data_IF_579432571437
#
_entry.id   IF_579432571437
#
_cell.length_a   1.000
_cell.length_b   1.000
_cell.length_c   1.000
_cell.angle_alpha   90.00
_cell.angle_beta   90.00
_cell.angle_gamma   90.00
#
_symmetry.space_group_name_H-M   'P 1'
#
loop_
_entity.id
_entity.type
_entity.pdbx_description
1 polymer ?
#
# COMPACT_ATOMS: atom_id res chain seq x y z
N UNK A 1 -34.26 -20.78 33.41
CA UNK A 1 -34.49 -19.46 32.88
C UNK A 1 -34.18 -19.56 31.35
N UNK A 2 -34.97 -19.28 30.70
CA UNK A 2 -35.36 -19.10 29.59
C UNK A 2 -33.90 -18.37 28.87
N UNK A 3 -32.80 -18.88 27.91
CA UNK A 3 -31.87 -18.08 27.32
C UNK A 3 -32.29 -16.88 26.55
N UNK A 4 -32.55 -15.61 26.66
CA UNK A 4 -32.91 -14.40 25.56
C UNK A 4 -32.13 -13.48 25.64
N UNK A 5 -31.89 -13.47 24.57
CA UNK A 5 -30.38 -12.76 24.38
C UNK A 5 -31.40 -11.06 23.67
N UNK A 6 -30.57 -9.76 24.43
CA UNK A 6 -31.12 -8.89 23.90
C UNK A 6 -30.18 -8.11 23.35
N UNK A 7 -30.37 -6.86 22.42
CA UNK A 7 -29.13 -6.23 21.52
C UNK A 7 -28.76 -5.27 22.47
N UNK A 8 -27.72 -4.66 22.14
CA UNK A 8 -27.34 -3.55 22.56
C UNK A 8 -26.95 -2.64 21.47
N UNK A 9 -27.41 -1.36 21.32
CA UNK A 9 -27.03 -0.88 19.78
C UNK A 9 -26.08 0.47 20.03
N UNK A 10 -26.00 0.96 21.34
CA UNK A 10 -25.24 1.43 21.88
C UNK A 10 -23.26 0.80 21.32
N UNK A 11 -23.64 -0.45 21.16
CA UNK A 11 -22.22 -1.44 21.30
C UNK A 11 -22.42 -2.30 19.80
N UNK A 12 -22.47 -1.60 18.70
CA UNK A 12 -22.47 -2.54 17.63
C UNK A 12 -21.96 -1.48 16.36
N UNK A 13 -20.74 -2.31 15.59
CA UNK A 13 -19.60 -1.93 14.96
C UNK A 13 -19.73 -2.51 13.63
N UNK A 14 -19.60 -2.10 12.28
CA UNK A 14 -19.19 -2.57 11.19
C UNK A 14 -18.31 -2.26 10.10
N UNK A 15 -17.40 -3.00 9.19
CA UNK A 15 -16.93 -2.68 8.47
C UNK A 15 -17.68 -2.30 7.21
N UNK A 16 -17.74 -1.26 6.82
CA UNK A 16 -18.33 -0.79 5.50
C UNK A 16 -17.86 -1.42 4.09
N UNK A 17 -18.93 -1.34 3.34
CA UNK A 17 -18.24 -2.26 1.97
C UNK A 17 -17.96 -0.56 0.98
N UNK A 18 -19.00 0.21 1.39
CA UNK A 18 -18.50 1.61 0.54
C UNK A 18 -17.14 2.05 0.98
N UNK A 19 -17.07 2.86 1.97
CA UNK A 19 -15.81 3.33 2.87
C UNK A 19 -15.02 3.00 3.04
N UNK A 20 -15.18 1.36 3.20
CA UNK A 20 -13.95 0.25 3.88
C UNK A 20 -12.98 0.58 5.24
N UNK A 21 -13.92 1.51 6.01
CA UNK A 21 -13.98 1.55 7.60
C UNK A 21 -15.07 1.05 7.97
N UNK A 22 -13.98 0.55 9.65
CA UNK A 22 -15.03 0.22 10.68
C UNK A 22 -15.76 1.70 11.32
N UNK A 23 -17.04 1.54 11.59
CA UNK A 23 -17.85 2.88 12.10
C UNK A 23 -19.06 2.06 12.91
N UNK A 24 -19.49 2.62 13.55
CA UNK A 24 -21.09 2.38 14.56
C UNK A 24 -22.15 1.71 13.18
N UNK A 25 -22.86 1.07 13.53
CA UNK A 25 -24.15 0.35 12.47
C UNK A 25 -25.34 1.08 13.44
N UNK A 26 -26.51 1.12 11.90
CA UNK A 26 -27.53 0.87 13.03
C UNK A 26 -28.21 -0.62 12.76
N UNK A 27 -28.33 -1.07 13.86
CA UNK A 27 -28.77 -2.52 14.28
C UNK A 27 -30.36 -2.13 13.70
N UNK A 28 -31.16 -1.36 13.76
CA UNK A 28 -32.46 -1.31 14.16
C UNK A 28 -33.13 -1.81 12.28
N UNK A 29 -31.92 -1.56 11.26
CA UNK A 29 -32.02 -2.38 10.04
C UNK A 29 -32.22 -3.51 9.73
N UNK A 30 -33.02 -4.20 8.53
CA UNK A 30 -33.08 -5.18 8.00
C UNK A 30 -31.74 -6.11 7.80
N UNK A 31 -31.62 -7.21 8.35
CA UNK A 31 -30.56 -8.31 8.69
C UNK A 31 -30.11 -8.25 7.08
N UNK A 32 -30.45 -8.32 6.02
CA UNK A 32 -30.05 -8.26 4.34
C UNK A 32 -29.49 -7.21 4.55
N UNK A 33 -29.89 -5.76 4.51
CA UNK A 33 -29.55 -4.58 4.36
C UNK A 33 -28.39 -4.03 5.31
N UNK A 34 -28.26 -4.46 6.34
CA UNK A 34 -26.75 -4.81 7.34
C UNK A 34 -25.56 -5.88 6.60
N UNK A 35 -26.16 -6.94 6.20
CA UNK A 35 -25.01 -7.99 5.46
C UNK A 35 -24.91 -7.27 3.68
N UNK A 36 -25.62 -6.84 3.40
CA UNK A 36 -25.15 -5.72 1.95
C UNK A 36 -24.28 -4.64 2.05
N UNK A 37 -24.41 -4.10 3.12
CA UNK A 37 -23.62 -2.45 3.11
C UNK A 37 -22.41 -3.15 4.12
N UNK A 38 -22.27 -4.07 5.24
CA UNK A 38 -21.20 -4.35 5.76
C UNK A 38 -20.50 -5.92 5.62
N UNK A 39 -18.91 -5.73 5.30
CA UNK A 39 -18.76 -6.98 4.89
C UNK A 39 -18.53 -7.70 6.32
N UNK A 40 -18.58 -7.17 7.24
CA UNK A 40 -18.81 -7.83 8.67
C UNK A 40 -18.94 -7.01 10.01
N UNK A 41 -20.00 -7.48 10.75
CA UNK A 41 -20.39 -6.60 11.78
C UNK A 41 -20.40 -7.41 13.59
N UNK A 42 -20.23 -6.64 14.27
CA UNK A 42 -20.49 -7.04 15.61
C UNK A 42 -21.14 -6.38 16.52
N UNK A 43 -21.86 -6.97 17.07
CA UNK A 43 -23.25 -6.07 18.17
C UNK A 43 -23.31 -7.12 19.25
N UNK A 44 -23.43 -5.96 20.20
CA UNK A 44 -23.15 -6.44 21.52
C UNK A 44 -24.28 -7.03 22.08
N UNK A 45 -24.84 -8.19 22.39
CA UNK A 45 -26.10 -8.91 23.02
C UNK A 45 -25.24 -9.16 24.74
N UNK A 46 -27.07 -8.43 25.61
CA UNK A 46 -27.01 -9.12 26.95
C UNK A 46 -27.75 -10.20 27.39
N UNK A 47 -27.37 -11.00 28.15
CA UNK A 47 -28.44 -12.23 28.29
C UNK A 47 -27.91 -12.84 29.98
N UNK A 48 -28.81 -12.73 30.39
CA UNK A 48 -28.38 -13.27 32.01
C UNK A 48 -27.54 -12.70 33.20
N UNK A 49 -27.35 -11.59 32.45
CA UNK A 49 -26.34 -10.73 33.68
C UNK A 49 -25.29 -10.48 32.90
N UNK A 50 -24.61 -10.94 31.84
CA UNK A 50 -24.05 -11.36 30.94
C UNK A 50 -23.62 -10.50 29.35
N UNK A 51 -22.28 -10.00 29.12
CA UNK A 51 -22.32 -9.50 27.97
C UNK A 51 -22.26 -10.01 26.78
N UNK A 52 -22.11 -10.07 25.62
CA UNK A 52 -21.33 -11.42 24.99
C UNK A 52 -21.40 -10.17 23.47
N UNK A 53 -20.84 -10.66 22.62
CA UNK A 53 -20.24 -10.28 21.09
C UNK A 53 -20.96 -10.88 19.95
N UNK A 54 -21.96 -10.74 19.39
CA UNK A 54 -21.72 -11.19 17.93
C UNK A 54 -21.55 -10.94 16.69
N UNK A 55 -21.07 -12.04 16.06
CA UNK A 55 -19.67 -11.42 15.20
C UNK A 55 -20.74 -12.19 13.87
N UNK A 56 -20.64 -11.79 13.11
CA UNK A 56 -21.80 -11.80 11.78
C UNK A 56 -21.46 -13.17 11.01
N UNK A 57 -20.48 -12.63 10.70
CA UNK A 57 -19.29 -13.99 9.72
C UNK A 57 -19.59 -15.28 10.30
N UNK A 58 -20.02 -15.91 11.67
CA UNK A 58 -20.59 -17.17 11.94
C UNK A 58 -21.92 -17.63 12.25
N UNK A 59 -22.35 -16.29 11.51
CA UNK A 59 -23.87 -16.40 11.23
C UNK A 59 -24.61 -16.08 9.66
N UNK A 60 -23.56 -16.21 9.06
CA UNK A 60 -24.23 -15.14 7.72
C UNK A 60 -24.99 -15.90 6.71
N UNK A 61 -24.82 -17.55 6.63
CA UNK A 61 -25.85 -18.34 6.12
C UNK A 61 -27.48 -17.82 6.95
N UNK A 62 -27.31 -17.59 8.11
CA UNK A 62 -28.82 -17.48 9.07
C UNK A 62 -29.33 -15.56 8.87
N UNK A 63 -28.26 -14.98 8.63
CA UNK A 63 -28.43 -13.52 8.53
C UNK A 63 -28.57 -13.01 7.50
N UNK A 64 -28.03 -13.20 6.03
CA UNK A 64 -28.14 -12.45 5.11
C UNK A 64 -29.27 -12.45 4.20
N UNK A 65 -30.33 -13.06 4.64
CA UNK A 65 -31.85 -13.12 3.57
C UNK A 65 -32.77 -12.56 4.42
N UNK A 66 -32.43 -12.35 5.70
CA UNK A 66 -33.84 -11.63 6.21
C UNK A 66 -33.94 -10.72 6.29
N UNK A 67 -35.44 -10.39 6.16
CA UNK A 67 -35.83 -9.02 5.81
C UNK A 67 -36.33 -8.09 7.18
N UNK A 68 -36.20 -8.93 8.17
CA UNK A 68 -36.07 -8.52 9.74
C UNK A 68 -35.03 -8.03 10.34
N UNK A 69 -35.62 -7.49 11.76
CA UNK A 69 -34.03 -7.23 12.27
C UNK A 69 -33.35 -8.23 13.44
N UNK A 70 -32.22 -7.76 13.43
CA UNK A 70 -31.43 -8.55 14.63
C UNK A 70 -31.86 -9.13 15.83
N UNK A 71 -32.74 -8.56 16.66
CA UNK A 71 -33.37 -8.35 17.34
C UNK A 71 -34.76 -9.93 17.14
N UNK A 72 -35.24 -9.56 16.31
CA UNK A 72 -36.17 -10.49 15.36
C UNK A 72 -35.69 -11.63 15.65
N UNK A 73 -34.91 -11.99 15.23
CA UNK A 73 -33.85 -12.98 14.83
C UNK A 73 -33.66 -14.06 16.14
N UNK A 74 -33.22 -13.28 16.98
CA UNK A 74 -32.65 -13.27 18.31
C UNK A 74 -33.96 -14.04 18.86
N UNK A 75 -34.68 -13.47 19.20
CA UNK A 75 -36.20 -13.69 19.90
C UNK A 75 -36.91 -14.99 19.26
N UNK A 76 -36.32 -15.39 17.97
CA UNK A 76 -37.06 -16.46 17.44
C UNK A 76 -35.63 -18.03 17.75
N UNK A 77 -34.64 -17.42 18.49
CA UNK A 77 -33.92 -18.08 18.83
C UNK A 77 -33.75 -18.30 20.55
N UNK A 78 -34.92 -18.28 20.74
CA UNK A 78 -34.91 -17.69 22.34
C UNK A 78 -34.96 -19.20 23.07
N UNK A 79 -34.28 -19.70 23.92
CA UNK A 79 -34.03 -20.74 24.75
C UNK A 79 -33.27 -21.58 24.55
N UNK A 80 -32.44 -20.82 23.27
CA UNK A 80 -31.22 -21.66 22.27
C UNK A 80 -29.79 -21.43 22.80
N UNK A 81 -28.87 -21.56 23.14
CA UNK A 81 -27.36 -21.15 23.51
C UNK A 81 -26.65 -20.82 22.17
N UNK A 82 -26.23 -20.03 21.91
CA UNK A 82 -25.61 -19.73 20.65
C UNK A 82 -24.24 -19.60 20.86
N UNK A 83 -23.47 -21.13 20.91
CA UNK A 83 -22.14 -20.96 20.86
C UNK A 83 -20.98 -20.26 20.67
N UNK A 84 -21.40 -19.72 18.94
CA UNK A 84 -20.29 -18.73 18.64
C UNK A 84 -19.90 -17.68 18.64
N UNK A 85 -20.98 -17.39 20.03
CA UNK A 85 -20.84 -15.44 20.83
C UNK A 85 -19.51 -15.43 21.24
N UNK A 86 -18.60 -14.40 21.81
CA UNK A 86 -17.96 -14.24 22.31
C UNK A 86 -18.09 -13.59 23.49
N UNK A 87 -17.53 -13.58 24.78
CA UNK A 87 -17.65 -12.98 25.93
C UNK A 87 -17.02 -11.57 25.82
N UNK A 88 -18.23 -10.24 26.64
CA UNK A 88 -17.75 -9.11 26.48
C UNK A 88 -18.43 -8.20 25.36
N UNK A 89 -18.84 -7.04 26.03
CA UNK A 89 -19.23 -6.60 24.25
C UNK A 89 -18.08 -5.84 23.59
N UNK A 90 -18.61 -5.09 21.80
CA UNK A 90 -17.25 -5.15 20.84
C UNK A 90 -16.67 -3.70 21.46
N UNK A 91 -15.13 -3.41 21.04
CA UNK A 91 -14.71 -2.61 21.63
C UNK A 91 -13.75 -2.25 20.16
N UNK A 92 -13.81 -1.07 19.75
CA UNK A 92 -13.27 -0.23 18.46
C UNK A 92 -12.04 0.36 18.94
N UNK A 93 -11.24 -0.63 18.81
CA UNK A 93 -9.67 -0.37 18.79
C UNK A 93 -8.78 -0.67 17.45
N UNK A 94 -7.83 -0.15 17.28
CA UNK A 94 -7.11 0.15 16.07
C UNK A 94 -5.42 -0.38 16.05
N UNK A 95 -4.84 -1.58 15.15
CA UNK A 95 -3.49 -1.39 15.72
C UNK A 95 -2.83 -0.37 14.42
N UNK A 96 -2.00 0.11 14.25
CA UNK A 96 -1.36 1.22 13.07
C UNK A 96 -0.12 0.85 12.14
N UNK A 97 -0.11 0.45 10.92
CA UNK A 97 1.08 0.07 10.22
C UNK A 97 1.57 1.61 11.00
N UNK A 98 3.11 1.79 10.32
CA UNK A 98 3.95 2.90 10.52
C UNK A 98 5.24 2.81 9.44
N UNK A 99 5.57 3.82 8.49
CA UNK A 99 6.70 4.20 7.89
C UNK A 99 8.03 4.55 9.15
N UNK A 100 9.26 3.96 8.68
CA UNK A 100 10.46 4.23 9.26
C UNK A 100 11.44 4.20 8.16
N UNK A 101 12.33 4.96 8.25
CA UNK A 101 13.29 4.69 7.87
C UNK A 101 14.61 3.65 8.77
N UNK A 102 15.06 2.61 8.01
CA UNK A 102 15.68 1.05 8.55
C UNK A 102 17.07 1.78 8.94
N UNK A 103 17.44 2.92 8.34
CA UNK A 103 18.81 3.36 8.88
C UNK A 103 19.10 4.10 10.16
N UNK A 104 17.71 4.87 10.27
CA UNK A 104 18.08 4.78 11.62
C UNK A 104 17.40 3.92 13.17
N UNK A 105 17.21 3.06 12.48
CA UNK A 105 16.40 1.46 13.60
C UNK A 105 17.98 0.96 13.56
N UNK A 106 18.45 0.65 15.16
CA UNK A 106 19.01 0.05 16.12
C UNK A 106 18.69 -1.22 16.41
N UNK A 107 18.90 -2.71 15.65
CA UNK A 107 19.78 -2.92 15.17
C UNK A 107 20.10 -3.69 13.55
N UNK A 108 19.97 -2.65 12.66
CA UNK A 108 19.70 -3.53 11.21
C UNK A 108 20.82 -3.18 10.51
N UNK A 109 21.50 -3.99 10.05
CA UNK A 109 22.75 -4.04 9.15
C UNK A 109 22.18 -4.46 7.58
N UNK A 110 22.47 -3.21 6.98
CA UNK A 110 22.14 -3.87 5.53
C UNK A 110 23.96 -3.86 4.52
N UNK A 111 23.41 -4.70 3.31
CA UNK A 111 24.86 -4.97 2.85
C UNK A 111 24.38 -5.05 1.09
N UNK A 112 25.16 -4.90 0.23
CA UNK A 112 24.86 -5.22 -1.06
C UNK A 112 25.61 -6.19 -1.50
N UNK A 113 25.09 -7.24 -2.14
CA UNK A 113 25.37 -8.28 -3.01
C UNK A 113 25.20 -9.21 -4.07
N UNK A 114 25.99 -9.71 -4.45
CA UNK A 114 25.23 -10.99 -6.25
C UNK A 114 24.03 -11.64 -5.82
N UNK A 115 23.26 -11.31 -6.60
CA UNK A 115 22.00 -12.37 -6.34
C UNK A 115 22.57 -13.83 -5.79
N UNK A 116 21.74 -14.32 -4.68
CA UNK A 116 22.25 -15.67 -4.45
C UNK A 116 23.34 -15.72 -3.62
N UNK A 117 24.61 -14.87 -3.48
CA UNK A 117 25.80 -14.73 -2.82
C UNK A 117 25.15 -14.27 -1.25
N UNK A 118 25.90 -14.90 -0.44
CA UNK A 118 26.47 -14.77 0.74
C UNK A 118 26.73 -13.15 1.22
N UNK A 119 26.71 -11.92 2.00
CA UNK A 119 26.79 -10.83 1.75
C UNK A 119 28.78 -10.70 2.18
N UNK A 120 29.09 -11.79 2.90
CA UNK A 120 29.89 -11.86 3.47
C UNK A 120 31.21 -12.55 2.63
N UNK A 121 30.61 -13.03 1.55
CA UNK A 121 31.70 -13.80 0.23
C UNK A 121 32.78 -12.39 -0.95
N UNK A 122 33.68 -12.94 -1.20
CA UNK A 122 34.16 -11.95 -2.40
C UNK A 122 34.06 -11.86 -3.28
N UNK A 123 33.54 -10.76 -3.83
CA UNK A 123 32.56 -10.28 -5.10
C UNK A 123 33.14 -8.69 -5.74
N UNK A 124 32.99 -8.95 -6.85
CA UNK A 124 32.77 -7.10 -7.33
C UNK A 124 32.23 -6.48 -7.06
N UNK A 125 31.97 -5.44 -6.73
CA UNK A 125 30.82 -4.16 -6.43
C UNK A 125 29.88 -3.98 -7.32
N UNK A 126 30.02 -4.32 -8.26
CA UNK A 126 29.42 -4.18 -9.82
C UNK A 126 28.57 -4.97 -10.29
N UNK A 127 28.64 -6.21 -9.99
CA UNK A 127 27.98 -7.33 -9.81
C UNK A 127 27.11 -7.04 -8.21
N UNK A 128 26.89 -6.35 -7.38
CA UNK A 128 26.30 -6.64 -6.38
C UNK A 128 24.68 -6.05 -6.51
N UNK A 129 24.00 -6.64 -7.13
CA UNK A 129 22.45 -6.29 -7.83
C UNK A 129 21.51 -6.43 -6.50
N UNK A 130 21.99 -6.94 -5.64
CA UNK A 130 20.40 -7.09 -4.35
C UNK A 130 21.00 -6.68 -3.13
N UNK A 131 20.20 -5.96 -2.31
CA UNK A 131 20.76 -5.48 -0.88
C UNK A 131 19.66 -6.78 0.00
N UNK A 132 20.56 -6.70 1.20
CA UNK A 132 20.26 -7.78 2.08
C UNK A 132 19.98 -7.31 3.17
N UNK A 133 19.38 -6.97 3.95
CA UNK A 133 18.93 -6.40 5.77
C UNK A 133 18.85 -7.66 6.57
N UNK A 134 19.92 -7.58 7.22
CA UNK A 134 20.29 -8.42 8.44
C UNK A 134 19.96 -7.66 9.69
N UNK A 135 19.09 -8.69 10.50
CA UNK A 135 18.85 -8.04 11.68
C UNK A 135 18.84 -9.44 12.53
N UNK A 136 18.85 -8.86 13.91
CA UNK A 136 18.82 -9.79 15.25
C UNK A 136 17.75 -10.78 15.34
N UNK A 137 18.00 -11.83 15.79
CA UNK A 137 17.23 -13.35 15.96
C UNK A 137 15.64 -12.62 16.11
N UNK A 138 15.59 -11.96 17.49
CA UNK A 138 14.43 -11.61 18.09
C UNK A 138 13.40 -10.43 17.23
N UNK A 139 14.29 -9.84 16.33
CA UNK A 139 13.25 -8.99 15.05
C UNK A 139 13.19 -9.81 13.63
N UNK A 140 13.09 -10.64 13.60
CA UNK A 140 13.79 -11.30 12.38
C UNK A 140 12.09 -12.05 11.68
N UNK A 141 11.54 -12.21 12.48
CA UNK A 141 9.72 -12.52 11.95
C UNK A 141 9.17 -11.43 11.48
N UNK A 142 9.33 -10.38 12.33
CA UNK A 142 9.02 -8.63 11.93
C UNK A 142 9.52 -8.18 10.33
N UNK A 143 11.02 -7.94 10.90
CA UNK A 143 11.11 -7.60 9.15
C UNK A 143 11.38 -8.85 8.23
N UNK A 144 11.34 -10.00 8.09
CA UNK A 144 11.12 -11.11 7.16
C UNK A 144 9.25 -11.22 6.77
N UNK A 145 8.61 -11.25 7.15
CA UNK A 145 6.82 -11.13 6.93
C UNK A 145 5.79 -9.97 7.15
N UNK A 146 6.33 -9.17 8.27
CA UNK A 146 5.57 -7.72 8.19
C UNK A 146 6.53 -6.36 7.34
N UNK A 147 6.92 -6.73 6.34
CA UNK A 147 7.38 -5.24 6.09
C UNK A 147 7.31 -5.30 4.86
N UNK A 148 7.65 -3.88 3.88
CA UNK A 148 7.53 -3.71 2.65
C UNK A 148 8.53 -2.77 2.45
N UNK A 149 9.10 -2.59 1.79
CA UNK A 149 10.49 -1.79 1.72
C UNK A 149 10.90 -1.14 0.21
N UNK A 150 11.37 0.02 0.36
CA UNK A 150 11.65 1.17 -0.30
C UNK A 150 13.19 1.51 -0.80
N UNK A 151 13.76 1.72 -1.75
CA UNK A 151 14.93 2.54 -2.05
C UNK A 151 15.01 3.75 -2.37
N UNK A 152 15.43 4.70 -1.26
CA UNK A 152 15.03 6.29 -2.42
C UNK A 152 13.83 6.60 -2.95
N UNK A 153 12.91 6.02 -1.65
CA UNK A 153 11.39 5.72 -2.44
C UNK A 153 10.85 5.28 -3.94
N UNK A 154 11.68 4.66 -4.10
CA UNK A 154 11.40 3.28 -4.99
C UNK A 154 10.75 2.11 -3.83
N UNK A 155 9.34 1.75 -4.34
CA UNK A 155 9.19 0.33 -3.81
C UNK A 155 10.01 -0.61 -4.97
N UNK A 156 10.65 -1.76 -3.97
CA UNK A 156 11.00 -2.96 -4.35
C UNK A 156 10.43 -4.10 -4.23
N UNK A 157 10.67 -5.70 -4.59
CA UNK A 157 10.09 -6.36 -3.86
C UNK A 157 11.11 -7.13 -3.27
N UNK A 158 10.75 -8.46 -2.08
CA UNK A 158 11.88 -8.75 -1.17
C UNK A 158 11.09 -10.14 -1.30
N UNK A 159 11.96 -10.66 -0.46
CA UNK A 159 11.87 -12.39 -0.11
C UNK A 159 12.87 -12.67 1.17
N UNK A 160 12.42 -13.83 2.12
CA UNK A 160 13.34 -14.10 3.29
C UNK A 160 14.53 -14.39 2.56
N UNK A 161 15.67 -14.84 2.91
CA UNK A 161 16.85 -15.48 2.67
C UNK A 161 17.16 -16.00 4.20
N UNK A 162 18.18 -17.09 4.29
CA UNK A 162 18.60 -17.69 4.74
C UNK A 162 19.50 -16.80 6.25
N UNK A 163 19.98 -16.10 5.28
CA UNK A 163 20.85 -14.96 6.35
C UNK A 163 19.97 -13.63 6.71
N UNK A 164 18.45 -13.26 6.05
CA UNK A 164 17.86 -12.20 6.26
C UNK A 164 16.92 -12.02 5.36
N UNK A 165 16.57 -10.55 4.93
CA UNK A 165 15.63 -9.84 3.74
C UNK A 165 16.47 -9.98 2.76
N UNK A 166 16.38 -10.35 1.45
CA UNK A 166 16.98 -9.86 0.47
C UNK A 166 15.33 -9.38 -0.16
N UNK A 167 16.23 -7.88 -0.75
CA UNK A 167 15.46 -7.36 -1.97
C UNK A 167 16.24 -6.74 -3.35
N UNK A 168 15.80 -8.37 -4.20
CA UNK A 168 16.44 -8.22 -5.18
C UNK A 168 16.51 -6.77 -6.58
N UNK A 169 17.42 -7.07 -7.43
CA UNK A 169 17.74 -5.50 -7.75
C UNK A 169 18.02 -4.34 -7.45
N UNK A 170 17.71 -4.26 -5.83
CA UNK A 170 17.61 -2.64 -5.02
C UNK A 170 19.36 -2.31 -5.24
N UNK A 171 20.46 -3.34 -5.23
CA UNK A 171 21.50 -2.59 -5.29
C UNK A 171 21.81 -1.68 -6.60
N UNK A 172 20.94 -1.96 -7.87
CA UNK A 172 21.47 -1.55 -8.98
C UNK A 172 20.94 0.29 -8.58
N UNK A 173 19.61 -0.04 -7.69
CA UNK A 173 19.11 1.28 -7.92
C UNK A 173 20.12 2.29 -6.82
N UNK A 174 20.64 1.92 -5.57
CA UNK A 174 21.79 2.20 -4.79
C UNK A 174 23.03 2.31 -5.38
N UNK A 175 23.40 1.41 -6.22
CA UNK A 175 24.72 2.23 -7.20
C UNK A 175 24.37 3.55 -8.16
N UNK A 176 23.08 3.37 -8.86
CA UNK A 176 22.45 4.49 -9.86
C UNK A 176 22.45 6.03 -8.90
N UNK A 177 21.59 5.63 -7.78
CA UNK A 177 21.66 6.59 -7.35
C UNK A 177 22.54 7.85 -6.33
N UNK A 178 23.48 6.53 -5.83
CA UNK A 178 24.90 7.11 -5.20
C UNK A 178 24.31 7.15 -3.83
N UNK A 179 23.18 6.95 -3.17
CA UNK A 179 22.75 6.59 -1.97
C UNK A 179 21.92 5.35 -1.31
N UNK A 180 22.03 5.23 -0.60
CA UNK A 180 21.23 4.18 0.07
C UNK A 180 20.40 4.27 1.26
N UNK A 181 19.16 5.32 1.00
CA UNK A 181 18.40 5.71 1.82
C UNK A 181 16.86 4.78 2.01
N UNK A 182 16.96 3.88 3.06
CA UNK A 182 16.02 3.01 3.01
C UNK A 182 15.01 2.83 3.40
N UNK A 183 14.28 2.83 3.29
CA UNK A 183 12.58 3.25 3.74
C UNK A 183 11.80 2.10 4.04
N UNK A 184 10.82 1.95 4.82
CA UNK A 184 9.97 0.46 5.22
C UNK A 184 8.45 0.78 5.79
N UNK A 185 7.73 0.31 5.03
CA UNK A 185 5.95 0.69 5.86
C UNK A 185 6.30 -1.07 6.18
N UNK A 186 5.76 -0.94 7.88
CA UNK A 186 5.71 -1.96 8.99
C UNK A 186 4.39 -1.85 9.07
N UNK A 187 4.22 -3.51 8.18
CA UNK A 187 2.63 -4.09 8.54
C UNK A 187 2.49 -4.99 10.03
N UNK A 188 3.71 -5.20 10.50
CA UNK A 188 3.68 -6.30 11.66
C UNK A 188 2.70 -6.70 12.38
N UNK A 189 2.01 -5.64 13.12
CA UNK A 189 0.56 -5.31 14.11
C UNK A 189 -0.35 -5.79 12.86
N UNK A 190 -0.41 -5.47 11.57
CA UNK A 190 -2.18 -6.07 10.66
C UNK A 190 -1.75 -6.75 9.84
N UNK A 191 -0.80 -7.38 9.37
CA UNK A 191 -0.70 -8.31 8.77
C UNK A 191 0.45 -8.84 7.70
N UNK A 192 0.94 -9.97 7.47
CA UNK A 192 2.00 -10.32 7.39
C UNK A 192 1.95 -9.74 5.35
N UNK A 193 2.99 -9.11 5.02
CA UNK A 193 3.32 -8.72 3.90
C UNK A 193 3.99 -9.91 3.00
N UNK A 194 3.81 -9.87 1.51
CA UNK A 194 4.42 -10.82 0.87
C UNK A 194 4.42 -9.99 -0.88
N UNK A 195 5.87 -10.40 -1.76
CA UNK A 195 5.79 -9.55 -2.88
C UNK A 195 5.52 -10.79 -4.00
N UNK A 196 5.30 -10.60 -5.07
CA UNK A 196 5.39 -10.82 -5.87
C UNK A 196 5.99 -10.57 -7.75
N UNK A 197 7.11 -10.43 -8.05
CA UNK A 197 7.81 -10.11 -9.34
C UNK A 197 6.45 -10.46 -10.24
N UNK A 198 6.07 -9.76 -10.95
CA UNK A 198 5.42 -9.70 -12.22
C UNK A 198 5.83 -10.07 -13.53
N UNK A 199 7.09 -10.21 -13.58
CA UNK A 199 8.11 -11.07 -14.89
C UNK A 199 7.75 -12.42 -14.28
N UNK A 200 7.25 -12.70 -13.08
CA UNK A 200 6.81 -14.24 -12.92
C UNK A 200 5.73 -14.91 -13.06
N UNK A 201 4.97 -14.31 -13.40
CA UNK A 201 3.22 -14.05 -13.00
C UNK A 201 2.76 -14.15 -14.56
N UNK A 202 1.43 -14.71 -14.87
CA UNK A 202 0.41 -14.91 -16.02
C UNK A 202 0.10 -13.41 -16.25
N UNK A 203 -0.16 -12.55 -17.48
CA UNK A 203 -0.27 -11.66 -17.79
C UNK A 203 -1.26 -11.94 -18.75
N UNK A 204 -2.73 -12.05 -18.52
CA UNK A 204 -3.46 -11.92 -19.14
C UNK A 204 -4.71 -11.13 -19.79
N UNK A 205 -5.02 -11.18 -21.05
CA UNK A 205 -5.55 -9.57 -21.56
C UNK A 205 -6.88 -10.15 -21.49
N UNK A 206 -7.77 -9.59 -21.05
CA UNK A 206 -9.20 -9.83 -20.79
C UNK A 206 -9.85 -9.73 -22.36
N UNK A 207 -9.57 -9.21 -23.25
CA UNK A 207 -10.19 -8.81 -24.44
C UNK A 207 -8.66 -8.91 -25.44
N UNK A 208 -8.35 -9.95 -26.14
CA UNK A 208 -7.16 -10.47 -27.13
C UNK A 208 -7.42 -9.67 -28.00
N UNK A 209 -8.42 -8.07 -28.37
CA UNK A 209 -7.78 -7.47 -29.48
C UNK A 209 -7.38 -6.27 -28.98
N UNK A 210 -7.55 -5.83 -27.70
CA UNK A 210 -6.71 -4.90 -26.94
C UNK A 210 -5.46 -4.89 -27.00
N UNK A 211 -4.85 -3.61 -26.57
CA UNK A 211 -3.64 -3.70 -25.83
C UNK A 211 -3.13 -4.37 -24.48
N UNK A 212 -2.01 -3.36 -23.94
CA UNK A 212 -1.72 -3.26 -22.39
C UNK A 212 -2.26 -2.19 -21.86
N UNK A 213 -2.70 -1.19 -22.30
CA UNK A 213 -3.37 0.10 -21.55
C UNK A 213 -4.28 -0.53 -21.60
N UNK A 214 -5.00 -1.91 -21.73
CA UNK A 214 -6.39 -2.53 -21.20
C UNK A 214 -6.58 -2.77 -19.76
N UNK A 215 -7.38 -3.17 -19.73
CA UNK A 215 -7.87 -4.46 -18.22
C UNK A 215 -6.75 -5.23 -18.05
N UNK A 216 -5.89 -5.50 -17.31
CA UNK A 216 -5.19 -6.37 -17.55
C UNK A 216 -5.30 -7.71 -16.40
N UNK A 217 -5.85 -8.74 -16.74
CA UNK A 217 -6.03 -10.12 -15.25
C UNK A 217 -4.74 -10.71 -14.68
N UNK A 218 -4.45 -10.65 -14.21
CA UNK A 218 -2.86 -11.13 -13.51
C UNK A 218 -3.22 -12.18 -12.30
N UNK A 219 -2.48 -13.37 -12.74
CA UNK A 219 -2.84 -14.70 -11.66
C UNK A 219 -2.06 -14.60 -10.89
N UNK A 220 -2.30 -14.85 -9.48
CA UNK A 220 -1.15 -15.24 -8.96
C UNK A 220 -1.12 -16.53 -8.01
N UNK A 221 0.36 -17.13 -7.67
CA UNK A 221 0.32 -18.66 -7.53
C UNK A 221 -0.31 -18.58 -6.06
N UNK A 222 -0.62 -18.01 -5.35
CA UNK A 222 -1.37 -18.41 -3.61
C UNK A 222 -2.60 -17.67 -3.76
N UNK A 223 -3.25 -17.60 -2.86
CA UNK A 223 -5.03 -17.41 -2.73
C UNK A 223 -4.67 -15.85 -1.80
N UNK A 224 -5.58 -15.07 -2.46
CA UNK A 224 -5.73 -13.93 -1.81
C UNK A 224 -6.76 -13.36 -1.34
N UNK A 225 -7.86 -14.45 -1.16
CA UNK A 225 -8.82 -14.58 -0.25
C UNK A 225 -8.19 -13.80 1.16
N UNK A 226 -9.04 -13.35 1.91
CA UNK A 226 -8.85 -12.64 3.27
C UNK A 226 -7.23 -11.87 3.03
N UNK A 227 -7.11 -11.08 1.86
CA UNK A 227 -5.52 -10.42 1.88
C UNK A 227 -5.86 -8.86 1.14
N UNK A 228 -5.32 -8.11 1.82
CA UNK A 228 -5.35 -6.67 0.45
C UNK A 228 -4.18 -6.64 -0.47
N UNK A 229 -4.85 -6.42 -1.58
CA UNK A 229 -3.56 -6.74 -2.71
C UNK A 229 -3.21 -4.91 -3.35
N UNK A 230 -1.86 -4.71 -3.08
CA UNK A 230 -1.06 -3.76 -4.06
C UNK A 230 -0.88 -4.40 -4.78
N UNK A 231 -0.08 -3.12 -5.81
CA UNK A 231 0.55 -3.28 -6.91
C UNK A 231 1.77 -2.38 -7.24
N UNK A 232 2.73 -2.40 -7.61
CA UNK A 232 4.24 -1.40 -7.66
C UNK A 232 4.57 -1.88 -9.17
N UNK A 233 4.31 -0.83 -9.95
CA UNK A 233 4.62 -0.24 -11.42
C UNK A 233 5.69 0.62 -11.72
N UNK A 234 7.36 0.42 -11.70
CA UNK A 234 8.15 1.24 -11.94
C UNK A 234 8.43 1.69 -10.89
N UNK A 235 8.77 1.22 -9.41
CA UNK A 235 9.09 1.46 -8.33
C UNK A 235 7.96 2.62 -7.88
N UNK A 236 6.71 2.44 -8.42
CA UNK A 236 5.48 3.86 -7.80
C UNK A 236 4.67 3.05 -7.53
N UNK A 237 3.88 3.04 -5.73
CA UNK A 237 3.34 2.24 -5.00
C UNK A 237 1.26 2.53 -5.50
N UNK A 238 0.59 1.79 -6.09
CA UNK A 238 -0.96 1.38 -6.05
C UNK A 238 -1.19 0.74 -5.56
N UNK A 239 -2.70 1.00 -4.36
CA UNK A 239 -3.18 -0.19 -4.06
C UNK A 239 -4.54 -0.57 -4.80
N UNK A 240 -4.81 -2.02 -5.17
CA UNK A 240 -5.96 -2.21 -6.05
C UNK A 240 -7.44 -1.79 -5.35
N UNK A 241 -8.05 -1.51 -6.01
CA UNK A 241 -10.05 -1.07 -5.98
C UNK A 241 -10.31 -2.76 -5.66
N UNK A 242 -11.18 -2.08 -5.02
CA UNK A 242 -12.26 -3.63 -4.60
C UNK A 242 -12.89 -4.36 -5.67
N UNK A 243 -12.97 -3.52 -7.05
CA UNK A 243 -13.40 -4.11 -7.89
C UNK A 243 -11.92 -4.67 -8.87
N UNK A 244 -10.98 -4.42 -8.54
CA UNK A 244 -9.89 -5.15 -8.99
C UNK A 244 -9.74 -6.56 -8.21
N UNK A 245 -10.77 -7.04 -7.75
CA UNK A 245 -10.79 -8.57 -7.17
C UNK A 245 -11.81 -9.55 -8.20
N UNK A 246 -10.59 -10.28 -8.95
CA UNK A 246 -11.53 -11.07 -9.73
C UNK A 246 -11.89 -12.51 -9.06
N UNK A 247 -10.72 -13.27 -8.87
CA UNK A 247 -10.88 -14.68 -8.52
C UNK A 247 -10.12 -14.86 -6.90
N UNK A 248 -10.22 -15.85 -6.08
CA UNK A 248 -9.05 -16.37 -4.81
C UNK A 248 -7.71 -16.15 -5.32
N UNK A 249 -7.21 -15.97 -6.87
CA UNK A 249 -5.93 -16.31 -7.12
C UNK A 249 -5.87 -15.09 -8.54
N UNK A 250 -6.58 -14.14 -8.80
CA UNK A 250 -6.63 -13.62 -9.80
C UNK A 250 -6.93 -12.00 -9.87
N UNK A 251 -6.34 -11.05 -10.20
CA UNK A 251 -6.58 -9.70 -10.01
C UNK A 251 -6.88 -8.97 -11.56
N UNK A 252 -7.55 -8.31 -11.65
CA UNK A 252 -7.68 -7.03 -12.61
C UNK A 252 -7.20 -5.71 -12.28
N UNK A 253 -5.78 -5.50 -13.39
CA UNK A 253 -5.74 -4.00 -13.17
C UNK A 253 -5.91 -3.76 -14.37
N UNK A 254 -6.89 -1.96 -13.94
CA UNK A 254 -7.05 -1.46 -14.98
C UNK A 254 -6.16 0.02 -15.73
N UNK A 255 -5.27 -0.11 -16.79
CA UNK A 255 -4.08 1.09 -17.17
C UNK A 255 -4.51 1.94 -18.38
N UNK A 256 -5.60 2.15 -18.49
CA UNK A 256 -5.81 3.28 -19.48
C UNK A 256 -4.95 4.23 -19.26
N UNK A 257 -5.23 5.19 -17.94
CA UNK A 257 -4.60 6.20 -17.21
C UNK A 257 -3.56 6.27 -16.67
N UNK A 258 -2.71 5.07 -17.20
CA UNK A 258 -0.79 5.10 -16.78
C UNK A 258 -0.40 5.83 -17.31
N UNK A 259 0.37 6.60 -16.77
CA UNK A 259 1.56 7.57 -17.79
C UNK A 259 2.87 7.21 -17.53
N UNK A 260 3.02 6.08 -18.33
CA UNK A 260 4.38 5.76 -18.56
C UNK A 260 5.47 6.84 -18.80
N UNK A 261 5.35 7.86 -19.70
CA UNK A 261 6.41 9.15 -19.69
C UNK A 261 6.62 9.77 -18.22
N UNK A 262 5.05 9.74 -17.26
CA UNK A 262 5.74 10.45 -16.10
C UNK A 262 6.64 9.32 -15.53
N UNK A 263 6.06 7.74 -15.18
CA UNK A 263 6.75 6.86 -14.38
C UNK A 263 8.44 6.91 -14.43
N UNK A 264 8.72 6.89 -16.27
CA UNK A 264 10.08 6.69 -16.76
C UNK A 264 10.81 8.47 -16.02
N UNK A 265 10.24 9.41 -16.35
CA UNK A 265 10.90 10.56 -15.86
C UNK A 265 10.80 10.85 -14.54
N UNK A 266 10.04 10.48 -13.29
CA UNK A 266 10.25 10.38 -12.16
C UNK A 266 11.41 9.66 -11.54
N UNK A 267 11.63 8.75 -12.23
CA UNK A 267 12.09 7.34 -11.82
C UNK A 267 13.75 6.76 -12.11
N UNK A 268 13.91 7.97 -13.07
CA UNK A 268 15.03 7.54 -14.13
C UNK A 268 16.52 7.76 -13.48
N UNK A 269 16.21 8.43 -12.25
CA UNK A 269 17.26 8.59 -11.37
C UNK A 269 17.89 7.33 -10.85
N UNK A 270 16.80 6.39 -10.45
CA UNK A 270 17.29 4.92 -9.91
C UNK A 270 17.16 4.10 -10.57
N UNK A 271 16.35 4.50 -12.33
CA UNK A 271 16.21 2.95 -12.84
C UNK A 271 16.90 3.13 -14.37
N UNK A 272 17.71 2.13 -14.69
CA UNK A 272 17.81 2.45 -16.19
C UNK A 272 16.79 1.93 -17.54
N UNK A 273 16.29 2.99 -18.25
CA UNK A 273 14.59 2.76 -18.89
C UNK A 273 15.37 2.38 -20.22
N UNK A 274 16.85 2.35 -20.50
CA UNK A 274 17.49 1.77 -21.55
C UNK A 274 16.60 -0.29 -21.83
N UNK A 275 16.43 -0.60 -20.71
CA UNK A 275 16.37 -2.23 -20.84
C UNK A 275 15.19 -2.31 -21.06
N UNK A 276 13.83 -1.41 -20.98
CA UNK A 276 12.88 -1.11 -21.43
C UNK A 276 12.93 -0.35 -22.70
N UNK A 277 13.93 -0.06 -23.70
CA UNK A 277 14.22 0.19 -25.40
C UNK A 277 13.77 2.00 -25.02
N UNK A 278 13.45 2.57 -23.57
CA UNK A 278 12.80 4.41 -24.06
C UNK A 278 13.99 4.85 -23.28
N UNK A 279 14.85 4.80 -22.36
CA UNK A 279 16.35 6.01 -22.57
C UNK A 279 15.50 6.76 -21.83
N UNK A 280 15.96 7.72 -21.96
CA UNK A 280 16.23 9.05 -20.87
C UNK A 280 15.03 9.72 -21.64
N UNK A 281 14.14 9.67 -22.73
CA UNK A 281 13.50 10.73 -23.39
C UNK A 281 13.55 11.82 -24.29
N UNK A 282 15.03 11.87 -24.47
CA UNK A 282 15.81 13.08 -25.18
C UNK A 282 15.60 13.33 -26.70
N UNK A 283 14.94 11.93 -27.39
CA UNK A 283 14.96 11.58 -28.34
C UNK A 283 13.12 11.03 -29.25
N UNK A 284 12.93 11.64 -30.66
CA UNK A 284 11.61 11.29 -30.83
C UNK A 284 11.46 10.11 -31.38
N UNK A 285 12.08 8.98 -31.30
CA UNK A 285 12.34 7.57 -31.34
C UNK A 285 11.78 7.16 -29.47
N UNK A 286 12.36 7.69 -28.88
CA UNK A 286 12.15 7.38 -27.52
C UNK A 286 10.82 7.28 -27.29
N UNK A 287 10.46 9.03 -27.51
CA UNK A 287 8.62 9.35 -26.86
C UNK A 287 7.85 8.72 -27.79
N UNK A 288 8.41 7.80 -29.01
CA UNK A 288 7.51 6.85 -29.93
C UNK A 288 7.40 5.82 -29.09
N UNK A 289 8.35 5.24 -28.66
CA UNK A 289 8.35 3.87 -27.75
C UNK A 289 7.69 3.89 -26.81
N UNK A 290 7.17 5.06 -26.22
CA UNK A 290 6.70 5.45 -24.86
C UNK A 290 4.71 4.74 -25.00
N UNK A 291 4.81 4.86 -26.42
CA UNK A 291 3.42 4.86 -27.07
C UNK A 291 2.72 3.23 -27.28
N UNK A 292 3.80 2.87 -27.79
CA UNK A 292 4.41 1.20 -27.79
C UNK A 292 3.36 0.55 -26.57
N UNK A 293 2.87 -0.04 -26.52
CA UNK A 293 1.79 -1.46 -25.92
C UNK A 293 3.08 -2.81 -25.31
N UNK A 294 3.73 -2.58 -26.39
CA UNK A 294 5.09 -3.15 -25.73
C UNK A 294 6.08 -3.19 -24.89
N UNK A 295 6.06 -1.69 -25.07
CA UNK A 295 7.15 -1.22 -23.56
C UNK A 295 6.54 -1.06 -22.40
N UNK A 296 4.89 -0.69 -21.71
CA UNK A 296 3.88 -1.00 -21.56
C UNK A 296 4.31 -2.52 -20.76
N UNK A 297 4.46 -3.81 -21.57
CA UNK A 297 4.52 -4.56 -21.02
C UNK A 297 5.76 -4.74 -20.51
N UNK A 298 6.62 -4.21 -21.07
CA UNK A 298 8.11 -3.97 -20.67
C UNK A 298 8.40 -4.21 -19.28
N UNK A 299 7.96 -2.53 -19.14
CA UNK A 299 7.81 -1.69 -17.90
C UNK A 299 7.37 -3.17 -16.66
N UNK A 300 5.94 -3.18 -17.29
CA UNK A 300 5.56 -4.30 -15.99
C UNK A 300 5.93 -5.69 -15.87
N UNK A 301 6.95 -5.76 -16.23
CA UNK A 301 7.85 -7.46 -16.15
C UNK A 301 9.19 -6.98 -15.73
N UNK A 302 9.27 -5.44 -15.82
CA UNK A 302 10.66 -5.05 -14.84
C UNK A 302 10.54 -5.32 -13.91
N UNK A 303 12.00 -5.44 -13.18
CA UNK A 303 12.04 -5.78 -11.32
C UNK A 303 11.45 -4.45 -10.83
N UNK A 304 11.24 -3.38 -11.51
CA UNK A 304 11.08 -2.15 -11.06
C UNK A 304 9.33 -2.47 -10.37
N UNK A 305 8.63 -3.89 -11.05
CA UNK A 305 7.27 -3.77 -11.19
C UNK A 305 6.76 -5.21 -10.26
N UNK A 306 6.07 -5.47 -9.54
CA UNK A 306 5.81 -6.38 -8.46
C UNK A 306 4.13 -6.02 -8.10
N UNK A 307 3.68 -7.35 -7.73
CA UNK A 307 2.64 -7.38 -6.57
C UNK A 307 2.62 -7.95 -5.01
N UNK A 308 2.02 -7.08 -4.13
CA UNK A 308 2.29 -7.34 -3.15
C UNK A 308 0.92 -7.18 -2.58
N UNK A 309 0.91 -8.58 -1.48
CA UNK A 309 -0.01 -8.91 -0.51
C UNK A 309 -0.13 -8.30 0.94
N UNK A 310 -1.02 -7.73 1.62
CA UNK A 310 -0.87 -8.21 3.07
C UNK A 310 -1.66 -8.60 3.55
N UNK A 311 -2.17 -9.76 4.66
CA UNK A 311 -2.18 -10.65 5.06
C UNK A 311 -3.71 -10.23 6.12
N UNK A 312 -4.66 -9.26 5.51
CA UNK A 312 -5.55 -8.57 6.51
C UNK A 312 -6.63 -7.64 4.96
N UNK A 313 -8.21 -8.95 5.13
CA UNK A 313 -8.63 -7.97 4.42
C UNK A 313 -9.52 -6.69 4.65
N UNK A 314 -9.20 -6.13 5.92
CA UNK A 314 -9.74 -4.85 6.47
C UNK A 314 -9.00 -3.73 6.74
N UNK A 315 -7.97 -3.54 5.68
CA UNK A 315 -6.83 -2.56 6.01
C UNK A 315 -7.45 -1.16 5.39
N UNK A 316 -7.67 -0.48 6.49
CA UNK A 316 -7.88 1.20 6.40
C UNK A 316 -6.92 2.01 5.82
N UNK A 317 -7.23 3.07 4.68
CA UNK A 317 -6.67 4.15 4.43
C UNK A 317 -6.75 5.59 4.96
N UNK A 318 -6.13 6.35 5.62
CA UNK A 318 -6.40 7.69 5.92
C UNK A 318 -4.97 8.33 5.22
N UNK A 319 -5.88 9.59 4.29
CA UNK A 319 -4.95 10.20 3.76
C UNK A 319 -4.51 11.70 4.19
N UNK A 320 -3.39 12.23 4.97
CA UNK A 320 -3.41 13.36 5.29
C UNK A 320 -2.36 14.36 4.92
N UNK A 321 -3.00 15.41 4.15
CA UNK A 321 -2.20 16.57 4.16
C UNK A 321 -0.88 16.77 4.75
N UNK A 322 -0.10 16.93 4.19
CA UNK A 322 0.83 18.07 5.32
C UNK A 322 1.43 19.40 4.39
N UNK A 323 1.41 20.15 5.79
CA UNK A 323 1.64 21.59 5.51
C UNK A 323 3.70 21.71 5.49
N UNK A 324 3.45 22.73 4.24
CA UNK A 324 4.58 23.01 3.92
C UNK A 324 5.16 24.86 4.34
N UNK A 325 6.43 24.81 4.63
CA UNK A 325 6.94 26.15 4.82
C UNK A 325 7.61 26.66 3.61
N UNK A 326 8.50 28.16 3.72
CA UNK A 326 9.10 28.70 3.14
C UNK A 326 10.77 28.06 2.72
N UNK A 327 10.63 27.05 3.28
CA UNK A 327 12.25 26.04 3.69
C UNK A 327 11.96 24.91 2.96
N UNK A 328 12.23 24.56 1.88
CA UNK A 328 12.88 23.70 1.22
C UNK A 328 13.00 22.09 1.73
N UNK A 329 12.88 21.21 1.56
CA UNK A 329 12.41 19.58 2.37
C UNK A 329 11.90 19.71 3.65
N UNK A 330 11.29 20.36 4.32
CA UNK A 330 10.93 20.90 5.82
C UNK A 330 9.39 20.45 5.23
N UNK A 331 8.65 20.00 6.23
CA UNK A 331 7.24 19.99 5.81
C UNK A 331 6.98 19.74 7.77
N UNK A 332 5.55 19.48 7.84
CA UNK A 332 4.86 19.64 9.06
C UNK A 332 3.58 19.27 9.31
N UNK A 333 3.22 18.11 10.19
CA UNK A 333 1.84 17.73 10.07
C UNK A 333 1.58 17.71 11.23
N UNK A 334 0.22 18.95 11.21
CA UNK A 334 -0.80 19.08 12.10
C UNK A 334 -1.86 18.78 12.00
N UNK A 335 -2.27 17.29 12.55
CA UNK A 335 -3.56 16.80 12.53
C UNK A 335 -4.50 16.61 13.30
N UNK A 336 -5.59 18.12 12.95
CA UNK A 336 -6.34 18.12 13.95
C UNK A 336 -7.19 17.44 14.52
N UNK A 337 -6.82 16.03 13.82
CA UNK A 337 -7.62 14.99 14.44
C UNK A 337 -6.72 13.98 15.11
N UNK A 338 -5.55 14.36 15.45
CA UNK A 338 -4.34 14.07 16.27
C UNK A 338 -3.74 15.12 17.00
N UNK A 339 -3.62 15.94 17.94
CA UNK A 339 -3.65 16.99 18.51
C UNK A 339 -2.00 16.54 19.01
N UNK A 340 -2.06 15.47 19.82
CA UNK A 340 -1.35 15.27 20.63
C UNK A 340 0.06 14.18 19.81
N UNK A 341 -0.48 14.14 18.48
CA UNK A 341 0.60 13.15 17.65
C UNK A 341 0.88 11.41 18.07
N UNK A 342 -0.29 10.96 18.61
CA UNK A 342 -0.52 9.77 18.75
C UNK A 342 -0.01 8.80 18.46
N UNK A 343 -0.88 9.46 16.99
CA UNK A 343 -1.05 8.38 15.51
C UNK A 343 0.03 8.19 15.15
N UNK A 344 0.59 6.73 14.74
CA UNK A 344 1.43 6.46 14.05
C UNK A 344 2.14 7.15 12.36
N UNK A 345 3.13 7.69 12.20
CA UNK A 345 3.43 8.24 10.51
C UNK A 345 3.41 7.43 10.09
N UNK A 346 2.65 7.89 8.77
CA UNK A 346 2.61 6.62 7.18
C UNK A 346 3.82 7.43 6.17
N UNK A 347 4.18 6.27 5.34
CA UNK A 347 4.47 7.12 4.28
C UNK A 347 4.37 8.36 3.59
N UNK A 348 5.07 9.13 3.10
CA UNK A 348 4.92 10.77 2.61
C UNK A 348 5.06 10.08 0.76
N UNK A 349 3.88 10.83 -0.38
CA UNK A 349 3.51 10.37 -1.49
C UNK A 349 3.46 11.91 -2.10
N UNK A 350 4.81 11.98 -2.82
CA UNK A 350 4.29 12.97 -3.93
C UNK A 350 3.31 12.61 -4.66
N UNK A 351 2.93 14.30 -5.83
CA UNK A 351 2.05 14.28 -6.31
C UNK A 351 1.87 12.92 -7.82
N UNK A 352 3.24 12.62 -7.91
CA UNK A 352 3.45 11.39 -8.77
C UNK A 352 3.52 10.31 -8.37
N UNK A 353 3.41 10.11 -7.18
CA UNK A 353 3.07 8.59 -6.65
C UNK A 353 4.46 8.38 -6.56
N UNK A 354 5.63 8.48 -6.23
CA UNK A 354 7.09 8.51 -5.96
C UNK A 354 7.05 8.60 -3.83
N UNK A 355 7.42 7.67 -3.23
CA UNK A 355 7.64 7.60 -2.05
C UNK A 355 8.84 8.63 -1.13
N UNK A 356 8.41 9.65 -0.42
CA UNK A 356 9.77 10.47 0.02
C UNK A 356 10.24 10.01 1.23
N UNK A 357 11.41 9.86 1.02
CA UNK A 357 11.98 9.14 2.58
C UNK A 357 11.95 10.82 3.28
N UNK A 358 12.03 10.14 4.90
CA UNK A 358 11.74 11.13 5.69
C UNK A 358 12.64 10.88 7.22
N UNK A 359 12.96 11.77 7.74
CA UNK A 359 13.07 12.03 9.44
C UNK A 359 12.26 13.18 9.96
N UNK A 360 11.65 12.41 11.09
CA UNK A 360 10.79 12.87 11.32
C UNK A 360 11.42 13.75 13.32
N UNK A 361 11.32 14.43 13.65
CA UNK A 361 11.49 15.27 14.78
C UNK A 361 9.83 15.34 15.19
N UNK A 362 9.71 15.74 16.80
CA UNK A 362 8.69 16.44 17.60
C UNK A 362 9.17 17.54 18.14
N UNK A 363 8.07 18.81 17.52
CA UNK A 363 9.00 20.04 17.67
C UNK A 363 7.65 21.07 18.21
N UNK A 364 7.64 21.88 19.12
CA UNK A 364 6.37 22.90 19.33
C UNK A 364 5.25 22.32 19.25
N UNK A 365 4.82 20.74 19.86
CA UNK A 365 3.53 20.15 20.11
C UNK A 365 3.45 19.76 18.59
N UNK A 366 4.03 19.76 17.34
CA UNK A 366 3.85 19.07 15.88
C UNK A 366 5.04 18.39 15.33
N UNK A 367 4.55 17.33 14.14
CA UNK A 367 5.52 16.20 13.84
C UNK A 367 6.04 17.48 12.23
N UNK A 368 7.38 17.69 12.29
CA UNK A 368 8.49 17.68 11.54
C UNK A 368 8.77 17.12 11.09
N UNK A 369 9.14 17.26 9.78
CA UNK A 369 9.76 16.07 8.28
C UNK A 369 10.73 16.60 8.08
N UNK A 370 12.19 16.41 7.79
CA UNK A 370 13.18 16.36 6.95
C UNK A 370 13.61 15.53 5.98
N UNK A 371 13.03 16.23 4.51
CA UNK A 371 13.74 15.23 3.46
C UNK A 371 14.49 15.86 2.42
N UNK A 372 15.13 14.42 1.64
CA UNK A 372 16.15 15.01 0.54
C UNK A 372 15.41 15.31 -0.76
N UNK A 373 13.92 15.65 -0.72
CA UNK A 373 13.03 16.00 -1.83
C UNK A 373 12.66 17.36 -1.64
N UNK A 374 13.98 18.34 -1.68
CA UNK A 374 13.80 19.86 -2.07
C UNK A 374 12.55 20.19 -2.93
N UNK A 375 12.49 19.83 -3.97
CA UNK A 375 11.86 20.89 -5.33
C UNK A 375 11.56 19.76 -6.43
N UNK A 376 10.73 19.67 -7.12
CA UNK A 376 10.33 18.70 -8.48
C UNK A 376 10.70 19.61 -9.83
N UNK A 377 11.37 18.85 -10.66
CA UNK A 377 11.06 20.16 -11.67
C UNK A 377 9.63 19.87 -12.79
N UNK A 378 9.98 20.92 -12.90
CA UNK A 378 8.35 21.25 -13.95
C UNK A 378 8.66 20.86 -15.20
N UNK A 379 8.07 19.79 -15.93
CA UNK A 379 8.23 19.46 -16.69
C UNK A 379 7.31 20.14 -17.85
N UNK A 380 7.71 20.41 -19.16
CA UNK A 380 6.96 20.41 -20.53
C UNK A 380 5.90 19.68 -21.08
N UNK A 381 5.95 18.41 -20.00
CA UNK A 381 4.58 17.20 -20.39
C UNK A 381 3.30 17.90 -20.02
N UNK A 382 3.22 18.35 -18.71
CA UNK A 382 2.41 19.38 -18.10
C UNK A 382 1.42 20.75 -18.54
N UNK A 383 1.92 20.96 -19.23
CA UNK A 383 1.73 22.46 -20.18
C UNK A 383 1.14 22.04 -21.69
N UNK A 384 1.75 20.92 -21.86
CA UNK A 384 0.88 20.53 -23.29
C UNK A 384 1.04 18.89 -23.75
N UNK A 385 0.11 19.05 -24.86
CA UNK A 385 -0.15 17.57 -25.13
C UNK A 385 0.80 16.61 -25.17
N UNK A 386 1.86 16.36 -24.51
CA UNK A 386 2.77 15.38 -24.82
C UNK A 386 2.73 14.33 -25.70
N UNK A 387 1.91 13.67 -26.26
CA UNK A 387 1.47 12.94 -27.19
C UNK A 387 1.60 13.63 -28.49
N UNK A 388 1.80 14.52 -28.48
CA UNK A 388 2.38 15.30 -30.01
C UNK A 388 3.58 16.20 -29.99
N UNK A 389 4.47 15.64 -28.86
CA UNK A 389 5.87 16.60 -28.88
C UNK A 389 6.61 15.04 -29.58
N UNK A 390 7.89 15.83 -30.13
CA UNK A 390 9.31 14.64 -30.57
C UNK A 390 10.58 14.63 -29.17
N UNK A 391 10.16 15.32 -28.52
CA UNK A 391 11.17 15.20 -26.93
C UNK A 391 9.71 15.76 -25.84
N UNK A 392 10.25 14.65 -24.82
CA UNK A 392 10.09 14.98 -23.88
C UNK A 392 10.67 14.89 -22.76
N UNK A 393 11.06 16.00 -22.48
CA UNK A 393 12.29 16.26 -21.34
C UNK A 393 12.09 17.67 -20.30
N UNK A 394 13.01 17.91 -19.67
CA UNK A 394 13.36 18.90 -18.87
C UNK A 394 13.81 19.95 -19.17
N UNK A 395 13.35 20.06 -20.99
CA UNK A 395 13.05 21.52 -21.53
C UNK A 395 12.07 22.73 -21.19
N UNK A 396 12.32 23.26 -20.16
CA UNK A 396 12.39 24.36 -19.45
C UNK A 396 10.83 24.91 -20.49
N UNK A 397 9.59 24.82 -20.56
CA UNK A 397 8.93 26.42 -20.52
C UNK A 397 8.79 27.51 -19.50
N UNK A 398 10.07 29.02 -20.22
CA UNK A 398 10.18 29.64 -19.36
C UNK A 398 9.06 29.76 -18.43
N UNK A 399 7.83 30.45 -18.78
CA UNK A 399 6.29 30.54 -19.14
C UNK A 399 5.87 30.06 -17.91
N UNK A 400 6.17 30.64 -16.54
CA UNK A 400 5.04 30.27 -15.62
C UNK A 400 5.88 30.79 -14.68
N UNK A 401 4.66 31.66 -13.50
CA UNK A 401 5.25 32.29 -12.30
C UNK A 401 5.91 31.70 -11.42
N UNK A 402 6.79 30.22 -11.06
CA UNK A 402 7.36 29.34 -10.62
C UNK A 402 8.54 28.95 -11.56
N UNK A 403 9.14 29.30 -12.84
CA UNK A 403 10.40 29.42 -12.99
C UNK A 403 10.23 27.36 -13.53
N UNK A 404 11.55 26.93 -13.36
CA UNK A 404 11.63 25.47 -13.71
C UNK A 404 12.00 24.29 -12.84
N UNK A 405 11.56 25.10 -11.18
CA UNK A 405 11.37 24.18 -10.48
C UNK A 405 10.05 24.65 -9.43
N UNK A 406 9.28 23.83 -8.95
CA UNK A 406 8.39 23.93 -7.92
C UNK A 406 8.13 22.91 -6.70
N UNK A 407 7.32 23.58 -5.66
CA UNK A 407 7.49 22.83 -4.60
C UNK A 407 6.84 21.60 -4.88
N UNK A 408 7.41 20.25 -3.89
CA UNK A 408 7.04 18.96 -3.92
C UNK A 408 6.02 19.45 -2.99
N UNK A 409 4.48 18.66 -3.65
CA UNK A 409 3.73 18.84 -2.43
C UNK A 409 3.70 17.32 -2.35
N UNK A 410 3.47 16.98 -0.93
CA UNK A 410 2.94 15.70 -0.41
C UNK A 410 2.02 15.56 0.41
N UNK A 411 1.24 14.13 0.59
CA UNK A 411 0.57 13.83 1.23
C UNK A 411 0.78 12.39 2.17
N UNK A 412 0.09 12.40 3.17
CA UNK A 412 0.80 11.18 4.19
C UNK A 412 -0.13 10.16 4.24
N UNK A 413 0.37 9.19 3.75
CA UNK A 413 -0.71 8.19 3.52
C UNK A 413 -0.24 7.15 4.92
N UNK A 414 -1.44 7.04 6.21
CA UNK A 414 -1.46 5.71 7.33
C UNK A 414 -2.43 4.66 6.93
N UNK A 415 -2.24 3.59 7.48
CA UNK A 415 -2.89 2.33 7.11
C UNK A 415 -3.14 2.33 8.95
N UNK A 416 -4.39 1.42 9.24
CA UNK A 416 -5.11 0.85 10.32
C UNK A 416 -5.60 0.04 10.04
N UNK A 417 -5.57 -1.05 11.23
CA UNK A 417 -7.04 -2.41 10.50
C UNK A 417 -7.63 -2.60 12.45
N UNK A 418 -8.28 -3.02 12.24
CA UNK A 418 -9.06 -3.57 13.50
C UNK A 418 -8.18 -4.52 14.61
N UNK A 419 -8.07 -4.36 15.91
CA UNK A 419 -7.62 -4.87 16.42
C UNK A 419 -8.12 -6.32 16.94
N UNK A 420 -7.64 -7.91 16.49
CA UNK A 420 -8.05 -8.82 16.68
C UNK A 420 -8.18 -9.61 18.22
#
# INVERSE_FOLDING_TARGET
>A
MTTAYQVRPDSAFGFSRETRTWGAIDVTQPLETLCSDYHIFEVGLSALGKDYTLISQYHLADLQNRTDTLQDWLNEKAGVVISALKDGLPTLEFDWAHYQSINADVPVETYLCPPGYHYSQEFSIDDADDVVIVCEDKWRDKYRNGVLYNINGQWVPHQSDTVGVRLPGAGKIVRRAGTPDIGCMVFSKLGNVKTYPIANLTLNKLDTTRDYYSTLMISLPESITGKTVGFVIGGLIHWLPVTGYFSDKAIMVSLPNFDVAHTVLETRRYYDWDSIGVGDLSSPTSVQRIRNPETLKALLTHESSFIFTVDNPYLEEEVVGVSHNAIWGRLYLKDPNDPDGEKQLGYLLNRFGKTVGYWPTWEEGEWVFNTTEFDSQNYVFRETRWYNQKKINDAQAIVGPFGPWEKVYLEMHRFRARKK
#
